data_IF_237082687743
#
_entry.id   IF_237082687743
#
_cell.length_a   1.000
_cell.length_b   1.000
_cell.length_c   1.000
_cell.angle_alpha   90.00
_cell.angle_beta   90.00
_cell.angle_gamma   90.00
#
_symmetry.space_group_name_H-M   'P 1'
#
loop_
_entity.id
_entity.type
_entity.pdbx_description
1 polymer ?
#
# COMPACT_ATOMS: atom_id res chain seq x y z
N UNK A 1 5.88 21.69 -6.39
CA UNK A 1 5.89 20.50 -5.78
C UNK A 1 6.22 19.43 -6.55
N UNK A 2 7.13 19.00 -6.84
CA UNK A 2 7.44 17.78 -7.67
C UNK A 2 6.91 16.24 -6.92
N UNK A 3 5.64 15.13 -7.65
CA UNK A 3 5.25 14.23 -7.01
C UNK A 3 5.77 12.99 -8.04
N UNK A 4 5.75 12.39 -7.16
CA UNK A 4 6.12 10.68 -7.79
C UNK A 4 5.40 9.81 -6.91
N UNK A 5 4.50 8.97 -8.33
CA UNK A 5 4.00 8.09 -7.73
C UNK A 5 4.50 6.38 -7.71
N UNK A 6 4.06 5.52 -7.13
CA UNK A 6 5.09 4.08 -7.12
C UNK A 6 4.15 3.17 -6.47
N UNK A 7 4.27 1.99 -6.40
CA UNK A 7 3.60 1.06 -5.56
C UNK A 7 4.95 1.06 -4.15
N UNK A 8 4.19 0.79 -2.72
CA UNK A 8 5.13 0.96 -1.26
C UNK A 8 6.21 -0.20 -1.30
N UNK A 9 6.24 -0.81 -2.22
CA UNK A 9 8.11 -2.10 -1.92
C UNK A 9 9.10 -0.97 -1.92
N UNK A 10 9.73 -2.00 -1.43
CA UNK A 10 11.50 -1.79 -0.62
C UNK A 10 12.21 -1.05 -1.48
N UNK A 11 11.91 -1.88 -2.59
CA UNK A 11 12.84 -1.13 -3.71
C UNK A 11 12.47 0.12 -4.22
N UNK A 12 11.24 0.57 -4.43
CA UNK A 12 10.85 2.03 -4.56
C UNK A 12 10.91 3.20 -3.33
N UNK A 13 10.39 2.54 -1.97
CA UNK A 13 10.73 3.45 -1.01
C UNK A 13 11.53 3.39 0.11
N UNK A 14 12.72 2.22 -0.59
CA UNK A 14 13.47 1.60 0.86
C UNK A 14 14.17 2.86 1.19
N UNK A 15 14.99 3.39 2.52
CA UNK A 15 15.57 4.27 3.10
C UNK A 15 16.75 4.00 1.95
N UNK A 16 17.47 3.30 2.04
CA UNK A 16 19.04 2.47 1.22
C UNK A 16 18.55 2.04 0.16
N UNK A 17 18.98 2.59 -1.34
CA UNK A 17 18.78 2.28 -2.66
C UNK A 17 17.88 2.66 -3.13
N UNK A 18 16.50 2.88 -2.01
CA UNK A 18 14.91 3.00 -3.13
C UNK A 18 15.17 4.10 -4.19
N UNK A 19 14.06 3.77 -5.07
CA UNK A 19 14.43 4.92 -6.46
C UNK A 19 13.81 5.88 -5.83
N UNK A 20 12.89 6.18 -5.38
CA UNK A 20 12.88 7.74 -5.01
C UNK A 20 13.79 8.28 -4.06
N UNK A 21 14.42 7.55 -3.32
CA UNK A 21 15.52 8.19 -2.30
C UNK A 21 16.41 8.56 -3.61
N UNK A 22 17.04 7.36 -3.99
CA UNK A 22 18.17 7.80 -5.53
C UNK A 22 17.83 8.79 -6.03
N UNK A 23 16.16 9.31 -6.39
CA UNK A 23 15.85 10.71 -7.08
C UNK A 23 15.86 11.28 -6.10
N UNK A 24 15.68 11.76 -5.34
CA UNK A 24 16.11 12.75 -4.34
C UNK A 24 17.34 13.42 -4.30
N UNK A 25 18.41 12.22 -4.04
CA UNK A 25 19.97 12.54 -4.09
C UNK A 25 19.87 13.22 -4.88
N UNK A 26 20.07 12.70 -6.74
CA UNK A 26 20.22 13.12 -8.05
C UNK A 26 19.61 14.50 -8.16
N UNK A 27 18.70 15.01 -7.80
CA UNK A 27 17.70 16.20 -7.81
C UNK A 27 18.15 16.70 -6.41
N UNK A 28 18.79 16.46 -5.57
CA UNK A 28 19.09 17.38 -4.64
C UNK A 28 17.75 18.24 -3.80
N UNK A 29 17.08 17.80 -4.07
CA UNK A 29 15.31 18.07 -3.47
C UNK A 29 14.47 17.15 -3.10
N UNK A 30 13.64 17.01 -1.82
CA UNK A 30 13.03 16.28 -1.62
C UNK A 30 11.65 15.92 -2.68
N UNK A 31 10.92 14.69 -2.56
CA UNK A 31 10.20 14.79 -3.35
C UNK A 31 8.56 14.62 -2.64
N UNK A 32 7.61 14.88 -3.17
CA UNK A 32 6.26 14.38 -2.68
C UNK A 32 5.76 13.27 -3.06
N UNK A 33 5.71 12.99 -1.83
CA UNK A 33 5.26 10.93 -2.45
C UNK A 33 3.94 10.64 -2.71
N UNK A 34 3.25 10.08 -3.60
CA UNK A 34 2.32 9.57 -3.53
C UNK A 34 2.03 8.22 -3.87
N UNK A 35 2.84 7.22 -2.46
CA UNK A 35 2.52 5.79 -2.64
C UNK A 35 1.58 5.21 -2.87
N UNK A 36 1.12 4.36 -3.10
CA UNK A 36 0.19 2.92 -3.17
C UNK A 36 0.53 1.68 -1.90
N UNK A 37 -0.35 2.41 -0.94
CA UNK A 37 0.13 1.04 0.88
C UNK A 37 -0.95 -0.11 0.24
N UNK A 38 -0.51 -0.19 -0.88
CA UNK A 38 -1.67 -1.84 -1.36
C UNK A 38 -0.90 -2.99 -0.43
N UNK A 39 0.45 -2.81 -0.39
CA UNK A 39 1.67 -4.12 0.64
C UNK A 39 1.54 -3.85 1.74
N UNK A 40 0.82 -2.82 2.36
CA UNK A 40 0.84 -2.57 4.23
C UNK A 40 -0.26 -2.62 4.47
N UNK A 41 -1.46 -3.52 3.59
CA UNK A 41 -2.82 -3.70 3.83
C UNK A 41 -2.86 -5.36 3.52
N UNK A 42 -2.24 -5.70 2.72
CA UNK A 42 -1.67 -6.90 1.50
C UNK A 42 -1.17 -7.90 2.76
N UNK A 43 0.23 -7.16 3.80
CA UNK A 43 0.61 -8.05 4.94
C UNK A 43 -0.10 -8.78 5.99
N UNK A 44 -0.63 -7.55 6.36
CA UNK A 44 -1.77 -7.98 8.23
C UNK A 44 -3.10 -8.70 7.76
N UNK A 45 -3.40 -8.57 6.41
CA UNK A 45 -4.71 -8.80 6.15
C UNK A 45 -4.51 -10.31 4.85
N UNK A 46 -3.10 -11.03 5.08
CA UNK A 46 -2.96 -11.70 4.28
C UNK A 46 -3.20 -13.34 4.49
N UNK A 47 -3.53 -13.56 6.06
CA UNK A 47 -3.78 -14.80 6.44
C UNK A 47 -5.74 -14.29 6.12
N UNK A 48 -6.04 -13.43 6.37
CA UNK A 48 -7.84 -13.18 5.93
C UNK A 48 -8.00 -13.48 4.23
N UNK A 49 -6.71 -12.76 3.51
CA UNK A 49 -7.07 -13.09 1.78
C UNK A 49 -7.24 -14.41 1.61
N UNK A 50 -6.48 -15.29 2.58
CA UNK A 50 -6.11 -16.46 2.24
C UNK A 50 -7.00 -17.62 2.53
N UNK A 51 -8.22 -17.38 3.73
CA UNK A 51 -9.07 -17.56 4.22
C UNK A 51 -10.60 -17.49 3.14
N UNK A 52 -10.60 -15.99 2.96
CA UNK A 52 -11.68 -15.14 1.96
C UNK A 52 -11.49 -15.82 0.39
N UNK A 53 -10.16 -16.25 -0.21
CA UNK A 53 -10.20 -15.57 -1.47
C UNK A 53 -9.28 -16.61 -2.01
N UNK A 54 -9.17 -17.61 -1.13
CA UNK A 54 -8.27 -18.95 -1.38
C UNK A 54 -6.61 -18.51 -1.68
N UNK A 55 -6.07 -19.89 -1.71
CA UNK A 55 -4.64 -19.58 -2.04
C UNK A 55 -4.45 -19.15 -3.99
N UNK A 56 -4.28 -17.79 -3.69
CA UNK A 56 -4.17 -17.47 -5.43
C UNK A 56 -2.46 -17.67 -5.70
N UNK A 57 -2.72 -19.40 -6.44
CA UNK A 57 -1.72 -19.69 -7.14
C UNK A 57 -0.86 -18.97 -8.28
N UNK A 58 -1.40 -18.06 -8.88
CA UNK A 58 -0.66 -17.15 -9.69
C UNK A 58 -1.01 -15.57 -9.54
N UNK A 59 -0.51 -14.70 -10.26
CA UNK A 59 -0.81 -13.36 -9.94
C UNK A 59 -1.87 -13.04 -11.13
N UNK A 60 -2.00 -13.85 -11.91
CA UNK A 60 -2.88 -13.58 -13.54
C UNK A 60 -4.02 -14.54 -13.18
N UNK A 61 -4.24 -15.09 -12.62
CA UNK A 61 -5.59 -16.21 -12.34
C UNK A 61 -6.53 -15.63 -11.21
N UNK A 62 -7.72 -14.87 -11.61
CA UNK A 62 -8.55 -14.37 -11.09
C UNK A 62 -9.62 -15.72 -10.22
N UNK A 63 -8.91 -16.35 -9.69
CA UNK A 63 -9.69 -17.72 -9.52
C UNK A 63 -11.11 -17.80 -7.84
N UNK A 64 -10.55 -16.73 -7.10
CA UNK A 64 -11.49 -16.46 -6.09
C UNK A 64 -12.64 -15.75 -6.37
N UNK A 65 -13.57 -16.34 -5.58
CA UNK A 65 -14.78 -15.32 -5.80
C UNK A 65 -14.89 -14.02 -5.45
N UNK A 66 -14.07 -13.50 -4.50
CA UNK A 66 -14.35 -12.12 -4.04
C UNK A 66 -13.60 -11.28 -5.54
N UNK A 67 -12.33 -12.02 -6.18
CA UNK A 67 -11.43 -11.76 -7.32
C UNK A 67 -12.37 -11.50 -8.53
N UNK A 68 -12.98 -12.68 -8.63
CA UNK A 68 -14.04 -12.93 -9.85
C UNK A 68 -15.34 -11.75 -9.73
N UNK A 69 -15.66 -11.65 -8.83
CA UNK A 69 -16.41 -10.43 -8.17
C UNK A 69 -15.96 -9.06 -8.73
N UNK A 70 -14.91 -8.97 -8.75
CA UNK A 70 -14.29 -6.66 -8.98
C UNK A 70 -14.07 -7.36 -10.54
N UNK A 71 -14.68 -8.20 -11.31
CA UNK A 71 -14.22 -7.83 -12.57
C UNK A 71 -15.34 -6.93 -13.40
N UNK A 72 -14.71 -5.89 -13.90
CA UNK A 72 -15.82 -4.86 -14.08
C UNK A 72 -16.67 -4.13 -13.25
N UNK A 73 -15.44 -4.13 -12.16
CA UNK A 73 -15.76 -2.78 -10.89
C UNK A 73 -15.85 -1.34 -11.55
N UNK A 74 -15.22 -0.99 -12.12
CA UNK A 74 -14.51 -0.06 -13.21
C UNK A 74 -15.74 1.12 -13.47
N UNK A 75 -16.52 -0.37 -14.05
CA UNK A 75 -17.94 0.33 -14.33
C UNK A 75 -19.17 0.62 -13.83
N UNK A 76 -18.70 -0.03 -12.54
CA UNK A 76 -19.66 0.52 -11.48
C UNK A 76 -19.55 1.78 -10.74
N UNK A 77 -20.71 2.46 -10.60
CA UNK A 77 -21.25 4.33 -10.20
C UNK A 77 -20.58 3.86 -8.98
N UNK A 78 -19.67 4.86 -8.59
CA UNK A 78 -18.92 5.71 -7.03
C UNK A 78 -19.96 5.67 -6.50
N UNK A 79 -20.32 5.19 -5.18
CA UNK A 79 -20.89 4.84 -3.86
C UNK A 79 -20.34 6.29 -3.20
N UNK A 80 -21.18 6.86 -2.10
CA UNK A 80 -20.66 7.30 -1.36
C UNK A 80 -20.20 6.93 -0.21
N UNK A 81 -19.62 7.34 0.28
CA UNK A 81 -19.16 6.21 1.56
C UNK A 81 -19.35 7.06 3.02
N UNK A 82 -19.31 6.84 3.84
CA UNK A 82 -18.99 7.28 4.88
C UNK A 82 -18.06 7.34 5.63
N UNK A 83 -17.42 8.41 6.35
CA UNK A 83 -16.35 8.05 7.41
C UNK A 83 -16.85 7.88 8.16
N UNK A 84 -15.39 6.74 8.29
CA UNK A 84 -15.37 6.24 9.62
C UNK A 84 -14.86 7.01 10.39
N UNK A 85 -15.12 7.62 11.62
CA UNK A 85 -14.56 8.53 13.16
C UNK A 85 -13.53 6.75 13.39
N UNK A 86 -12.00 7.41 13.21
CA UNK A 86 -11.35 6.47 14.30
C UNK A 86 -10.46 7.62 15.05
N UNK A 87 -10.06 7.13 16.19
CA UNK A 87 -9.23 7.91 17.06
C UNK A 87 -8.01 7.19 16.79
N UNK A 88 -7.02 8.23 15.97
CA UNK A 88 -5.53 7.58 15.53
C UNK A 88 -4.70 6.94 17.04
N UNK A 89 -4.67 6.04 17.80
CA UNK A 89 -3.87 5.87 18.61
C UNK A 89 -2.48 6.17 18.20
N UNK A 90 -2.17 6.90 19.35
CA UNK A 90 -0.80 7.37 19.48
C UNK A 90 0.24 5.92 19.32
N UNK A 91 0.83 6.15 18.48
CA UNK A 91 1.92 4.80 18.74
C UNK A 91 2.90 4.70 19.87
N UNK A 92 2.85 4.25 21.13
CA UNK A 92 3.50 4.46 21.88
C UNK A 92 5.12 4.05 21.90
N UNK A 93 4.96 2.77 21.28
CA UNK A 93 6.31 2.16 20.87
C UNK A 93 6.67 1.98 19.56
N UNK A 94 7.23 2.71 19.17
CA UNK A 94 7.82 2.83 17.51
C UNK A 94 8.87 1.41 17.41
N UNK A 95 9.39 0.41 18.07
CA UNK A 95 9.90 -0.67 17.77
C UNK A 95 9.15 -1.88 17.38
N UNK A 96 7.70 -1.42 17.61
CA UNK A 96 6.82 -2.45 16.64
C UNK A 96 6.12 -2.26 15.70
N UNK A 97 6.90 -0.90 14.51
CA UNK A 97 6.29 -0.30 13.72
C UNK A 97 7.72 -1.26 11.81
N UNK A 98 7.24 -1.28 11.13
CA UNK A 98 7.82 -1.05 10.23
C UNK A 98 9.23 -0.40 9.81
N UNK A 99 10.22 -0.38 8.88
CA UNK A 99 10.39 0.42 8.75
C UNK A 99 9.69 1.75 7.66
N UNK A 100 8.72 0.80 6.78
CA UNK A 100 8.03 1.82 5.95
C UNK A 100 6.88 2.41 6.70
N UNK A 101 6.41 1.69 7.78
CA UNK A 101 5.16 3.00 8.65
C UNK A 101 6.25 4.00 9.39
N UNK A 102 7.86 3.51 9.75
CA UNK A 102 8.50 4.35 11.01
C UNK A 102 8.95 5.67 9.81
N UNK A 103 9.38 5.84 8.65
CA UNK A 103 9.68 6.79 7.65
C UNK A 103 7.84 7.56 7.43
N UNK A 104 7.08 6.99 7.77
CA UNK A 104 5.85 7.82 7.14
C UNK A 104 5.26 8.81 8.57
N UNK A 105 5.99 8.61 9.73
CA UNK A 105 5.52 8.65 11.21
C UNK A 105 6.58 10.12 10.95
#
# INVERSE_FOLDING_TARGET
CNKVGCDGTSVNTGVKGGIIRNMELILNHPLQWFVCQLHSNELPLRHLFAHVDITTTRPRSLTGEIRKSLAGCEKLPLVSSTPIEYTLCEVTNKKDLSTDQLYLM
#
